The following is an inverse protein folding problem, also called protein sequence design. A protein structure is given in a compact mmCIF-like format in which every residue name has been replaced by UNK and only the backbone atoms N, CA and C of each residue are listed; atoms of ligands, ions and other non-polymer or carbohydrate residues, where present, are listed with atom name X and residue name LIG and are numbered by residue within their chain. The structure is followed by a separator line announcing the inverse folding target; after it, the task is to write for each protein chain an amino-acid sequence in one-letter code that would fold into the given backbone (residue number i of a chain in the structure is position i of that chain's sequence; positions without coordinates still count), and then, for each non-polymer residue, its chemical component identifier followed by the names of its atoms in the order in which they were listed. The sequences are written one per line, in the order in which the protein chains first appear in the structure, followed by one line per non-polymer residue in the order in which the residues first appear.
data_IF_925782265752
#
_entry.id   IF_925782265752
#
_cell.length_a   1.000
_cell.length_b   1.000
_cell.length_c   1.000
_cell.angle_alpha   90.00
_cell.angle_beta   90.00
_cell.angle_gamma   90.00
#
_symmetry.space_group_name_H-M   'P 1'
#
loop_
_entity.id
_entity.type
_entity.pdbx_description
1 polymer ?
#
# COMPACT_ATOMS: atom_id res chain seq x y z
N UNK A 1 18.98 -20.29 -10.08
CA UNK A 1 18.70 -19.10 -9.93
C UNK A 1 16.97 -19.02 -10.00
N UNK A 2 16.55 -20.00 -10.50
CA UNK A 2 14.92 -20.34 -10.35
C UNK A 2 14.71 -20.38 -9.12
N UNK A 3 14.94 -21.37 -8.18
CA UNK A 3 14.80 -21.88 -7.36
C UNK A 3 14.71 -20.59 -6.26
N UNK A 4 15.07 -19.21 -5.90
CA UNK A 4 14.42 -18.22 -5.70
C UNK A 4 13.44 -17.64 -5.94
N UNK A 5 13.00 -17.50 -7.24
CA UNK A 5 11.59 -16.90 -8.20
C UNK A 5 10.22 -18.24 -7.27
N UNK A 6 10.79 -18.78 -7.25
CA UNK A 6 9.73 -19.82 -6.90
C UNK A 6 9.01 -18.92 -5.47
N UNK A 7 9.85 -19.29 -4.83
CA UNK A 7 9.77 -18.95 -3.47
C UNK A 7 9.27 -17.15 -2.86
N UNK A 8 9.90 -16.38 -4.08
CA UNK A 8 9.27 -14.99 -4.64
C UNK A 8 7.94 -14.96 -4.97
N UNK A 9 7.75 -15.66 -5.58
CA UNK A 9 6.08 -15.81 -6.53
C UNK A 9 5.02 -16.55 -4.94
N UNK A 10 5.36 -17.33 -4.49
CA UNK A 10 4.84 -18.15 -3.34
C UNK A 10 4.57 -17.01 -2.12
N UNK A 11 5.51 -16.15 -1.89
CA UNK A 11 5.32 -14.88 -0.83
C UNK A 11 4.39 -14.13 -1.54
N UNK A 12 4.56 -13.87 -3.42
CA UNK A 12 3.86 -12.67 -3.81
C UNK A 12 1.97 -13.06 -3.47
N UNK A 13 1.87 -14.57 -4.16
CA UNK A 13 0.82 -14.76 -4.16
C UNK A 13 -0.28 -14.67 -2.44
N UNK A 14 0.60 -15.65 -1.66
CA UNK A 14 0.24 -14.88 -0.01
C UNK A 14 -0.04 -14.10 0.35
N UNK A 15 0.45 -13.26 0.16
CA UNK A 15 0.30 -11.25 -0.40
C UNK A 15 -0.85 -10.65 -0.43
N UNK A 16 -0.98 -11.28 -1.74
CA UNK A 16 -2.57 -11.11 -2.66
C UNK A 16 -3.69 -11.67 -1.52
N UNK A 17 -3.22 -12.63 -1.51
CA UNK A 17 -5.07 -13.31 -0.97
C UNK A 17 -4.76 -12.62 0.91
N UNK A 18 -4.04 -12.71 1.24
CA UNK A 18 -4.47 -11.92 2.81
C UNK A 18 -4.50 -10.46 2.81
N UNK A 19 -4.01 -9.75 1.48
CA UNK A 19 -4.59 -8.25 1.71
C UNK A 19 -6.07 -8.36 0.80
N UNK A 20 -6.51 -9.10 -0.27
CA UNK A 20 -7.68 -9.54 -0.48
C UNK A 20 -8.45 -9.40 1.36
N UNK A 21 -8.63 -10.79 1.51
CA UNK A 21 -8.86 -10.97 2.40
C UNK A 21 -9.55 -10.31 3.73
N UNK A 22 -7.91 -9.73 3.68
CA UNK A 22 -8.60 -8.34 4.69
C UNK A 22 -9.32 -7.08 4.43
N UNK A 23 -9.56 -7.35 3.27
CA UNK A 23 -10.41 -6.20 2.59
C UNK A 23 -11.83 -6.49 2.76
N UNK A 24 -12.15 -8.19 3.01
CA UNK A 24 -13.70 -8.24 2.48
C UNK A 24 -13.87 -8.14 4.25
N UNK A 25 -13.02 -8.84 5.09
CA UNK A 25 -13.42 -9.02 6.38
C UNK A 25 -13.15 -7.42 7.26
N UNK A 26 -13.36 -6.73 6.62
CA UNK A 26 -13.65 -4.91 6.79
C UNK A 26 -14.65 -4.35 6.45
N UNK A 27 -15.40 -5.17 5.25
CA UNK A 27 -16.69 -4.44 5.03
C UNK A 27 -17.32 -5.21 5.73
N UNK A 28 -17.51 -6.86 6.38
CA UNK A 28 -18.05 -7.68 7.01
C UNK A 28 -18.37 -6.98 8.11
N UNK A 29 -17.16 -6.65 8.64
CA UNK A 29 -16.97 -6.59 10.02
C UNK A 29 -17.95 -5.09 10.28
N UNK A 30 -17.65 -3.69 9.15
CA UNK A 30 -18.45 -2.47 8.97
C UNK A 30 -20.12 -2.92 9.01
N UNK A 31 -20.38 -3.84 8.12
CA UNK A 31 -21.43 -3.96 7.84
C UNK A 31 -22.53 -4.50 8.91
N UNK A 32 -21.85 -5.85 9.54
CA UNK A 32 -22.23 -7.00 10.43
C UNK A 32 -22.47 -6.59 12.08
N UNK A 33 -21.24 -5.36 12.51
CA UNK A 33 -20.91 -5.25 13.61
C UNK A 33 -21.02 -3.33 14.18
N UNK A 34 -21.36 -2.95 13.01
CA UNK A 34 -20.75 -1.40 13.11
C UNK A 34 -20.03 -1.30 13.92
N UNK A 35 -18.46 -2.00 13.71
CA UNK A 35 -17.47 -1.50 14.45
C UNK A 35 -16.67 -0.52 13.93
N UNK A 36 -15.96 0.99 14.01
CA UNK A 36 -15.37 1.93 14.10
C UNK A 36 -14.23 1.50 13.42
N UNK A 37 -14.05 1.75 11.46
CA UNK A 37 -13.38 0.93 10.71
C UNK A 37 -12.05 1.97 11.01
N UNK A 38 -12.29 3.47 11.40
CA UNK A 38 -11.11 4.00 11.61
C UNK A 38 -9.87 3.07 12.86
N UNK A 39 -10.59 3.02 13.98
CA UNK A 39 -10.24 2.06 15.12
C UNK A 39 -9.39 0.83 14.69
N UNK A 40 -10.09 0.68 13.65
CA UNK A 40 -9.33 -0.99 13.40
C UNK A 40 -7.73 -0.69 12.60
N UNK A 41 -8.40 0.11 11.58
CA UNK A 41 -7.19 0.71 11.02
C UNK A 41 -5.80 1.23 11.61
N UNK A 42 -6.16 2.24 13.06
CA UNK A 42 -4.91 2.80 13.93
C UNK A 42 -4.69 1.79 14.59
N UNK A 43 -5.59 0.33 15.26
CA UNK A 43 -4.88 -0.26 15.29
C UNK A 43 -4.16 -1.68 15.07
N UNK A 44 -4.22 -1.98 13.26
CA UNK A 44 -3.94 -2.71 12.13
C UNK A 44 -2.36 -1.67 12.42
N UNK A 45 -2.31 -0.45 11.89
CA UNK A 45 -1.23 -0.15 11.88
C UNK A 45 0.02 0.37 12.73
N UNK A 46 -0.42 0.19 14.19
CA UNK A 46 0.43 0.45 15.36
C UNK A 46 0.86 -0.94 15.80
N UNK A 47 0.17 -2.17 14.85
CA UNK A 47 0.92 -3.71 15.01
C UNK A 47 1.87 -4.02 14.19
N UNK A 48 1.18 -3.68 13.14
CA UNK A 48 2.46 -3.60 12.14
C UNK A 48 3.50 -2.55 12.29
N UNK A 49 3.52 -1.71 12.60
CA UNK A 49 4.87 -0.46 13.03
C UNK A 49 5.51 -1.26 13.94
N UNK A 50 5.04 -1.59 15.02
CA UNK A 50 6.00 -2.12 16.17
C UNK A 50 6.67 -3.62 15.46
N UNK A 51 5.69 -4.44 15.17
CA UNK A 51 5.92 -5.75 14.13
C UNK A 51 7.51 -5.50 13.82
N UNK A 52 7.46 -4.22 12.45
CA UNK A 52 8.23 -4.11 12.03
C UNK A 52 9.55 -3.61 12.40
N UNK A 53 9.64 -2.19 13.22
CA UNK A 53 10.78 -2.41 14.22
C UNK A 53 11.35 -3.67 15.19
N UNK A 54 10.15 -3.89 15.56
CA UNK A 54 11.04 -5.56 16.20
C UNK A 54 11.48 -6.47 14.97
N UNK A 55 11.08 -6.65 13.84
CA UNK A 55 12.00 -7.56 12.87
C UNK A 55 13.15 -6.52 12.74
N UNK A 56 13.02 -4.99 12.32
CA UNK A 56 14.36 -4.31 11.94
C UNK A 56 15.07 -4.44 12.77
N UNK A 57 15.02 -4.31 14.10
CA UNK A 57 15.84 -4.88 15.19
C UNK A 57 16.84 -5.77 15.53
N UNK A 58 15.69 -7.69 15.23
CA UNK A 58 16.48 -8.59 14.86
C UNK A 58 17.39 -8.51 13.53
N UNK A 59 17.15 -8.31 12.75
CA UNK A 59 18.26 -8.30 11.43
C UNK A 59 19.46 -7.53 11.37
N UNK A 60 19.10 -6.08 12.12
CA UNK A 60 20.13 -5.10 11.66
C UNK A 60 20.83 -4.59 13.16
N UNK A 61 19.79 -5.11 14.47
CA UNK A 61 20.14 -4.90 15.50
C UNK A 61 20.26 -3.30 16.09
N UNK A 62 21.43 -2.77 16.78
CA UNK A 62 21.17 -0.92 16.87
C UNK A 62 21.45 -0.16 15.63
N UNK A 63 22.02 -0.79 14.18
CA UNK A 63 21.71 0.40 13.28
C UNK A 63 20.40 0.86 12.93
N UNK A 64 19.19 -0.02 13.19
CA UNK A 64 17.70 0.82 12.71
C UNK A 64 17.52 1.84 13.56
N UNK A 65 18.53 2.08 14.71
CA UNK A 65 18.32 3.64 15.87
C UNK A 65 19.18 4.49 14.77
N UNK A 66 20.33 4.13 13.96
CA UNK A 66 21.25 5.37 12.70
C UNK A 66 20.31 6.07 12.10
N UNK A 67 19.22 6.13 11.73
CA UNK A 67 17.88 6.91 10.95
C UNK A 67 17.60 8.57 12.13
N UNK A 68 18.12 8.10 13.70
CA UNK A 68 17.17 9.14 14.21
C UNK A 68 19.32 10.02 14.69
N UNK A 69 19.79 9.50 13.65
CA UNK A 69 21.27 10.22 13.67
C UNK A 69 21.11 11.51 12.93
N UNK A 70 20.75 11.03 11.21
CA UNK A 70 20.91 12.13 10.62
C UNK A 70 19.10 12.79 10.23
N UNK A 71 18.71 14.29 10.80
CA UNK A 71 17.92 14.96 10.84
C UNK A 71 16.92 14.78 9.18
N UNK A 72 17.58 14.88 8.26
CA UNK A 72 16.83 14.83 6.66
C UNK A 72 16.50 13.07 6.84
N UNK A 73 17.05 12.38 7.58
CA UNK A 73 16.58 10.93 7.06
C UNK A 73 15.23 10.96 8.48
N UNK A 74 15.16 11.49 9.18
CA UNK A 74 13.77 11.78 10.18
C UNK A 74 13.09 12.17 9.30
N UNK A 75 13.40 13.75 8.69
CA UNK A 75 12.48 14.16 7.96
C UNK A 75 11.65 13.34 6.46
N UNK A 76 12.45 12.84 5.69
CA UNK A 76 11.93 11.63 5.10
C UNK A 76 10.94 10.11 5.38
N UNK A 77 11.71 10.06 6.74
CA UNK A 77 10.95 8.97 7.63
C UNK A 77 9.01 9.68 8.34
N UNK A 78 8.83 10.84 8.25
CA UNK A 78 7.90 11.35 9.05
C UNK A 78 7.05 11.80 7.63
N UNK A 79 7.58 12.30 6.68
CA UNK A 79 6.80 12.31 5.11
C UNK A 79 6.36 11.26 4.80
N UNK A 80 7.67 10.05 4.62
CA UNK A 80 6.37 9.11 4.38
C UNK A 80 5.70 8.01 5.39
N UNK A 81 6.00 8.48 6.56
CA UNK A 81 4.72 7.60 7.52
C UNK A 81 3.51 8.50 7.45
N UNK A 82 3.46 9.74 7.53
CA UNK A 82 2.38 10.50 7.17
C UNK A 82 1.76 10.61 5.94
N UNK A 83 2.59 10.64 4.99
CA UNK A 83 1.41 11.05 3.34
C UNK A 83 1.98 9.57 2.82
N UNK A 84 2.65 8.90 2.92
CA UNK A 84 2.69 7.33 2.30
C UNK A 84 1.97 6.21 2.54
N UNK A 85 2.19 6.22 4.09
CA UNK A 85 1.43 5.48 4.97
C UNK A 85 0.08 5.83 5.29
N UNK A 86 0.02 6.70 6.15
CA UNK A 86 -1.43 6.81 6.96
C UNK A 86 -2.24 7.72 6.10
N UNK A 87 -1.86 8.79 5.11
CA UNK A 87 -2.73 9.41 5.13
C UNK A 87 -2.92 8.56 3.54
N UNK A 88 -3.12 7.42 2.67
CA UNK A 88 -3.11 6.40 1.79
C UNK A 88 -3.88 5.55 2.37
N UNK A 89 -3.81 4.62 3.79
CA UNK A 89 -4.50 4.10 4.04
C UNK A 89 -6.08 4.45 5.24
N UNK A 90 -5.97 5.38 5.11
CA UNK A 90 -6.73 6.43 5.64
C UNK A 90 -8.33 7.00 4.29
N UNK A 91 -7.23 7.21 3.44
CA UNK A 91 -8.51 7.66 2.07
C UNK A 91 -8.61 6.00 1.68
N UNK A 92 -8.26 4.86 1.59
CA UNK A 92 -8.50 3.61 1.31
C UNK A 92 -9.77 3.23 1.87
N UNK A 93 -9.63 2.95 3.48
CA UNK A 93 -10.68 2.73 4.13
C UNK A 93 -11.91 3.89 3.99
N UNK A 94 -11.35 4.72 4.07
CA UNK A 94 -13.05 5.76 3.54
C UNK A 94 -13.52 5.62 2.71
N UNK A 95 -12.75 5.32 1.09
CA UNK A 95 -13.09 4.60 -0.01
C UNK A 95 -14.02 3.39 0.09
N UNK A 96 -13.60 2.68 1.02
CA UNK A 96 -14.61 0.98 1.76
C UNK A 96 -16.05 1.72 1.99
N UNK A 97 -16.02 2.63 3.17
CA UNK A 97 -17.01 3.19 4.04
C UNK A 97 -17.96 3.87 3.13
N UNK A 98 -17.47 4.48 2.27
CA UNK A 98 -18.55 4.71 1.18
C UNK A 98 -18.89 5.00 -0.24
N UNK A 99 -17.68 3.47 -1.30
CA UNK A 99 -18.26 3.00 -2.23
C UNK A 99 -18.56 1.75 -2.06
N UNK A 100 -17.77 0.50 -1.28
CA UNK A 100 -17.31 -0.34 -0.74
C UNK A 100 -16.29 -1.11 -1.32
N UNK A 101 -15.68 -2.28 -0.87
CA UNK A 101 -14.58 -2.55 -1.11
C UNK A 101 -14.21 -3.17 -2.89
N UNK A 102 -15.67 -3.17 -3.14
CA UNK A 102 -14.92 -3.41 -4.72
C UNK A 102 -14.52 -2.38 -5.05
N UNK A 103 -15.43 -0.79 -5.32
CA UNK A 103 -15.14 0.33 -5.84
C UNK A 103 -13.55 0.80 -5.48
N UNK A 104 -13.58 0.51 -4.03
CA UNK A 104 -12.31 1.16 -3.41
C UNK A 104 -11.12 0.39 -4.28
N UNK A 105 -11.27 -0.81 -4.46
CA UNK A 105 -10.05 -1.93 -4.87
C UNK A 105 -10.27 -1.13 -6.15
N UNK A 106 -11.25 -1.00 -7.14
CA UNK A 106 -10.62 -0.53 -8.15
C UNK A 106 -9.88 0.60 -8.53
N UNK A 107 -10.60 1.44 -7.56
CA UNK A 107 -9.75 3.09 -7.75
C UNK A 107 -7.97 2.86 -7.22
N UNK A 108 -7.69 1.15 -6.36
CA UNK A 108 -6.21 1.41 -6.08
C UNK A 108 -5.34 0.49 -7.41
N UNK A 109 -6.04 0.26 -8.11
CA UNK A 109 -5.76 -0.30 -9.47
C UNK A 109 -5.29 0.89 -10.69
N UNK A 110 -5.87 1.82 -10.29
CA UNK A 110 -5.41 3.09 -10.90
C UNK A 110 -4.21 4.35 -10.29
N UNK A 111 -3.84 3.41 -9.33
CA UNK A 111 -2.66 3.66 -8.56
C UNK A 111 -0.87 3.48 -9.44
N UNK A 112 -1.13 2.33 -10.00
CA UNK A 112 0.26 2.22 -11.07
C UNK A 112 -0.01 3.49 -12.31
N UNK A 113 -0.52 3.57 -12.93
CA UNK A 113 -1.35 4.68 -13.75
C UNK A 113 -0.71 5.91 -13.54
N UNK A 114 -1.38 6.54 -12.45
CA UNK A 114 -1.02 7.54 -11.58
C UNK A 114 0.52 7.35 -11.66
N UNK A 115 1.38 6.64 -11.02
CA UNK A 115 2.47 6.67 -11.00
C UNK A 115 3.51 6.56 -12.46
N UNK A 116 2.96 6.10 -13.30
CA UNK A 116 3.52 6.61 -14.43
C UNK A 116 3.20 7.54 -15.07
N UNK A 117 1.93 8.44 -15.07
CA UNK A 117 1.93 9.98 -15.15
C UNK A 117 2.72 10.95 -14.56
N UNK A 118 3.05 10.59 -13.12
CA UNK A 118 3.96 11.34 -12.36
C UNK A 118 5.48 11.32 -12.80
N UNK A 119 5.88 9.91 -13.67
CA UNK A 119 7.14 9.52 -13.86
C UNK A 119 7.67 10.68 -15.13
N UNK A 120 6.16 10.40 -15.65
CA UNK A 120 6.58 10.99 -17.36
C UNK A 120 6.45 13.08 -16.51
N UNK A 121 5.76 13.73 -16.09
CA UNK A 121 5.87 14.67 -15.88
C UNK A 121 6.99 15.05 -14.96
N UNK A 122 7.41 14.31 -14.22
CA UNK A 122 8.77 14.81 -13.02
C UNK A 122 10.33 14.50 -13.59
N UNK A 123 10.22 13.69 -14.70
CA UNK A 123 11.72 13.36 -15.42
C UNK A 123 11.48 13.22 -17.23
N UNK A 124 10.53 13.84 -17.62
CA UNK A 124 9.89 13.82 -18.72
C UNK A 124 10.74 12.34 -19.64
N UNK A 125 10.67 11.58 -19.06
CA UNK A 125 10.66 10.03 -19.45
C UNK A 125 9.48 9.80 -20.33
N UNK A 126 9.77 10.05 -22.11
CA UNK A 126 8.60 9.52 -22.53
C UNK A 126 8.08 7.62 -22.23
N UNK A 127 7.12 7.92 -21.88
CA UNK A 127 6.25 6.22 -21.42
C UNK A 127 6.46 5.06 -22.91
N UNK A 128 6.93 4.15 -22.21
CA UNK A 128 7.05 2.89 -23.63
C UNK A 128 5.67 2.80 -23.95
N UNK A 129 5.69 2.04 -25.45
CA UNK A 129 4.05 2.00 -25.89
C UNK A 129 3.19 0.67 -24.96
N UNK A 130 4.10 -0.03 -24.51
CA UNK A 130 3.34 -1.16 -23.32
C UNK A 130 2.89 -0.13 -22.45
N UNK A 131 3.95 0.83 -21.58
CA UNK A 131 3.11 1.46 -20.46
C UNK A 131 1.91 2.03 -21.25
N UNK A 132 1.77 2.99 -22.29
CA UNK A 132 0.42 3.40 -22.96
C UNK A 132 -0.72 2.27 -22.82
N UNK A 133 -0.18 1.15 -23.22
CA UNK A 133 -1.23 0.58 -22.83
C UNK A 133 -1.56 -0.65 -22.15
N UNK A 134 -0.70 -0.17 -20.67
CA UNK A 134 -1.54 -0.63 -19.49
C UNK A 134 -2.38 0.81 -19.41
N UNK A 135 -1.57 1.94 -19.11
CA UNK A 135 -2.32 3.35 -18.88
C UNK A 135 -4.01 3.03 -19.52
N UNK A 136 -4.03 2.94 -20.41
CA UNK A 136 -5.30 2.63 -21.22
C UNK A 136 -6.46 1.89 -20.99
N UNK A 137 -5.75 0.57 -20.36
CA UNK A 137 -6.62 -0.84 -19.97
C UNK A 137 -6.70 -0.39 -18.49
N UNK A 138 -5.96 -0.20 -17.52
CA UNK A 138 -6.15 0.15 -16.41
C UNK A 138 -7.59 1.32 -16.80
N UNK A 139 -7.11 2.60 -17.39
CA UNK A 139 -8.39 3.44 -16.72
C UNK A 139 -10.17 2.74 -17.56
N UNK A 140 -9.82 2.55 -18.74
CA UNK A 140 -10.80 1.41 -19.18
C UNK A 140 -11.65 0.50 -18.13
N UNK A 141 -10.31 -0.30 -17.40
CA UNK A 141 -11.10 -0.94 -16.60
C UNK A 141 -11.86 -0.57 -15.28
N UNK A 142 -11.32 0.60 -15.08
CA UNK A 142 -12.02 1.29 -13.86
C UNK A 142 -13.24 2.11 -13.98
N UNK A 143 -13.91 2.15 -15.62
CA UNK A 143 -15.24 2.80 -15.69
C UNK A 143 -16.19 1.43 -15.97
N UNK A 144 -15.61 0.30 -15.93
CA UNK A 144 -16.56 -0.91 -16.54
C UNK A 144 -16.73 -1.57 -14.77
#
# INVERSE_FOLDING_TARGET
MEEKQWKGMGLAIMGALFWGLSGTSVQFLENAKHINVEWLLEARLLIAGILTIVLAYIQEGKRVFSIFKEPKDIGKLLIFGILGIAMVQYAYFRAIAISGVGVATVLQYVAPTMIIIYLFLRYFKKPSIPELFCILLAMVGTIC
#
